data_IF_844919127678
#
_entry.id   IF_844919127678
#
_cell.length_a   1.000
_cell.length_b   1.000
_cell.length_c   1.000
_cell.angle_alpha   90.00
_cell.angle_beta   90.00
_cell.angle_gamma   90.00
#
_symmetry.space_group_name_H-M   'P 1'
#
loop_
_entity.id
_entity.type
_entity.pdbx_description
1 polymer ?
#
# COMPACT_ATOMS: atom_id res chain seq x y z
N UNK A 1 -8.64 -15.99 -21.11
CA UNK A 1 -8.56 -15.15 -20.97
C UNK A 1 -7.67 -14.53 -19.40
N UNK A 2 -7.00 -13.88 -19.75
CA UNK A 2 -6.52 -13.60 -18.61
C UNK A 2 -7.07 -12.69 -17.43
N UNK A 3 -6.92 -12.38 -16.26
CA UNK A 3 -7.15 -12.27 -15.20
C UNK A 3 -7.09 -11.24 -14.96
N UNK A 4 -6.01 -10.56 -15.42
CA UNK A 4 -5.37 -8.91 -15.66
C UNK A 4 -5.45 -8.17 -16.77
N UNK A 5 -5.96 -7.19 -16.48
CA UNK A 5 -6.64 -5.79 -17.50
C UNK A 5 -4.84 -5.00 -18.08
N UNK A 6 -4.65 -4.56 -19.31
CA UNK A 6 -3.58 -3.77 -19.43
C UNK A 6 -3.50 -2.28 -18.62
N UNK A 7 -4.79 -1.86 -17.96
CA UNK A 7 -5.19 -1.37 -17.39
C UNK A 7 -5.31 -1.61 -15.40
N UNK A 8 -4.60 -0.49 -15.07
CA UNK A 8 -4.70 -0.09 -12.87
C UNK A 8 -5.31 0.61 -13.38
N UNK A 9 -6.58 0.67 -11.86
CA UNK A 9 -8.07 1.84 -11.89
C UNK A 9 -7.28 2.40 -10.53
N UNK A 10 -7.18 3.72 -10.44
CA UNK A 10 -7.04 4.29 -9.46
C UNK A 10 -8.32 4.86 -8.89
N UNK A 11 -9.07 4.76 -7.73
CA UNK A 11 -10.13 4.95 -7.08
C UNK A 11 -10.32 6.36 -6.35
N UNK A 12 -10.91 7.22 -6.67
CA UNK A 12 -10.91 8.58 -6.05
C UNK A 12 -12.02 9.51 -6.13
N UNK A 13 -12.39 10.29 -4.90
CA UNK A 13 -13.86 11.00 -4.64
C UNK A 13 -13.72 12.16 -5.81
N UNK A 14 -14.75 12.76 -6.23
CA UNK A 14 -14.77 13.70 -7.12
C UNK A 14 -14.03 14.84 -7.22
N UNK A 15 -13.60 15.53 -5.96
CA UNK A 15 -12.70 16.54 -6.04
C UNK A 15 -11.21 15.75 -6.16
N UNK A 16 -10.84 14.59 -5.56
CA UNK A 16 -9.84 13.93 -6.18
C UNK A 16 -9.72 13.82 -7.57
N UNK A 17 -10.72 13.44 -8.64
CA UNK A 17 -10.32 13.22 -9.91
C UNK A 17 -10.44 14.91 -10.59
N UNK A 18 -11.23 15.98 -9.82
CA UNK A 18 -10.51 17.06 -10.27
C UNK A 18 -8.79 17.81 -10.13
N UNK A 19 -8.74 16.56 -8.56
CA UNK A 19 -7.07 17.93 -8.56
C UNK A 19 -6.10 16.88 -9.48
N UNK A 20 -6.68 15.51 -9.61
CA UNK A 20 -5.48 14.99 -10.29
C UNK A 20 -5.64 15.48 -12.31
N UNK A 21 -6.64 15.90 -12.77
CA UNK A 21 -6.95 16.21 -13.99
C UNK A 21 -6.04 17.96 -14.11
N UNK A 22 -6.35 18.85 -12.72
CA UNK A 22 -6.02 20.29 -12.87
C UNK A 22 -4.39 20.28 -12.97
N UNK A 23 -3.58 19.12 -12.08
CA UNK A 23 -2.32 18.79 -11.84
C UNK A 23 -2.06 17.87 -12.65
N UNK A 24 -2.83 17.23 -13.38
CA UNK A 24 -1.69 16.21 -14.52
C UNK A 24 -1.13 14.95 -13.85
N UNK A 25 -1.67 15.19 -12.65
CA UNK A 25 -0.77 13.69 -11.70
C UNK A 25 -1.50 13.65 -10.66
N UNK A 26 -1.04 12.04 -9.94
CA UNK A 26 -1.68 11.77 -8.81
C UNK A 26 -0.49 12.10 -7.79
N UNK A 27 -0.93 12.73 -6.77
CA UNK A 27 -0.36 12.88 -5.35
C UNK A 27 -0.43 12.16 -4.16
N UNK A 28 0.90 11.74 -3.75
CA UNK A 28 0.88 10.82 -2.72
C UNK A 28 0.11 11.54 -1.63
N UNK A 29 -0.93 10.60 -0.99
CA UNK A 29 -1.27 10.45 0.34
C UNK A 29 -1.11 9.54 1.45
N UNK A 30 -1.04 9.86 2.60
CA UNK A 30 -0.66 8.94 3.58
C UNK A 30 -1.98 7.71 3.68
N UNK A 31 -1.32 6.49 3.78
CA UNK A 31 -2.09 5.58 4.07
C UNK A 31 -2.25 5.28 5.34
N UNK A 32 -2.96 4.85 6.22
CA UNK A 32 -2.71 4.07 7.12
C UNK A 32 -2.71 2.52 7.28
N UNK A 33 -1.99 1.49 7.19
CA UNK A 33 -1.44 0.15 6.92
C UNK A 33 -1.41 -0.31 7.97
N UNK A 34 -2.31 -1.94 8.11
CA UNK A 34 -2.19 -2.15 9.69
C UNK A 34 -1.60 -4.00 9.35
N UNK A 35 -0.53 -4.28 10.10
CA UNK A 35 -0.17 -5.71 9.56
C UNK A 35 -0.01 -6.11 10.36
N UNK A 36 -0.73 -6.87 10.37
CA UNK A 36 -1.32 -8.15 11.80
C UNK A 36 -0.53 -9.57 11.80
N UNK A 37 0.32 -9.89 12.43
CA UNK A 37 0.65 -11.49 12.55
C UNK A 37 0.56 -11.56 14.11
N UNK A 38 -0.21 -13.29 13.73
CA UNK A 38 -1.04 -13.47 14.92
C UNK A 38 0.06 -14.16 15.62
N UNK A 39 0.87 -14.75 15.35
CA UNK A 39 2.12 -15.06 16.38
C UNK A 39 2.74 -13.96 17.06
N UNK A 40 3.31 -13.26 16.81
CA UNK A 40 3.83 -11.97 17.50
C UNK A 40 3.16 -11.52 18.48
N UNK A 41 1.25 -11.21 18.31
CA UNK A 41 0.45 -10.47 18.57
C UNK A 41 0.60 -9.23 18.47
N UNK A 42 1.82 -8.60 17.70
CA UNK A 42 2.01 -7.64 17.64
C UNK A 42 1.37 -6.84 16.12
N UNK A 43 0.52 -6.14 16.27
CA UNK A 43 -0.12 -4.90 15.33
C UNK A 43 0.96 -4.01 14.86
N UNK A 44 1.33 -3.95 13.81
CA UNK A 44 2.30 -2.85 13.28
C UNK A 44 1.31 -2.05 12.31
N UNK A 45 1.00 -0.74 12.68
CA UNK A 45 0.50 0.24 12.22
C UNK A 45 1.41 1.34 11.49
N UNK A 46 1.28 1.54 10.55
CA UNK A 46 2.35 2.25 10.03
C UNK A 46 1.81 3.44 8.99
N UNK A 47 1.77 4.25 9.03
CA UNK A 47 1.22 5.47 8.00
C UNK A 47 2.16 5.70 6.79
N UNK A 48 2.03 5.33 5.35
CA UNK A 48 2.93 5.25 4.08
C UNK A 48 2.69 6.40 2.94
N UNK A 49 2.96 7.12 2.79
CA UNK A 49 2.56 8.20 1.73
C UNK A 49 2.37 7.32 0.73
N UNK A 50 1.43 7.15 -0.52
CA UNK A 50 1.40 6.21 -1.42
C UNK A 50 0.35 6.68 -2.40
N UNK A 51 0.59 6.13 -3.01
CA UNK A 51 -0.36 6.04 -4.82
C UNK A 51 -1.08 4.83 -5.04
N UNK A 52 -2.37 4.29 -4.94
CA UNK A 52 -2.71 3.12 -4.93
C UNK A 52 -3.32 2.93 -6.62
N UNK A 53 -2.89 1.38 -6.90
CA UNK A 53 -4.03 1.20 -8.18
C UNK A 53 -4.38 0.12 -8.26
N UNK A 54 -5.03 -0.46 -8.66
CA UNK A 54 -5.97 -1.76 -8.80
C UNK A 54 -6.03 -2.23 -10.03
N UNK A 55 -5.12 -3.83 -9.91
CA UNK A 55 -5.41 -4.53 -11.29
C UNK A 55 -6.55 -5.60 -11.36
N UNK A 56 -8.06 -4.75 -11.61
CA UNK A 56 -9.13 -5.45 -11.76
C UNK A 56 -9.51 -5.30 -13.24
N UNK A 57 -10.22 -6.60 -13.40
CA UNK A 57 -11.18 -6.30 -14.94
C UNK A 57 -12.13 -5.99 -14.59
N UNK A 58 -12.54 -5.04 -15.65
CA UNK A 58 -13.98 -4.03 -15.97
C UNK A 58 -15.16 -4.66 -14.93
N UNK A 59 -15.53 -6.12 -15.17
CA UNK A 59 -16.54 -6.55 -14.84
C UNK A 59 -16.57 -6.51 -13.03
N UNK A 60 -15.37 -6.26 -12.42
CA UNK A 60 -15.13 -6.92 -11.13
C UNK A 60 -15.52 -5.38 -10.84
N UNK A 61 -15.19 -4.09 -10.83
CA UNK A 61 -14.67 -2.89 -10.92
C UNK A 61 -16.52 -2.47 -10.06
N UNK A 62 -17.66 -2.70 -10.14
CA UNK A 62 -18.62 -2.04 -9.79
C UNK A 62 -18.74 -2.74 -8.34
N UNK A 63 -18.24 -3.78 -7.64
CA UNK A 63 -18.32 -4.07 -6.04
C UNK A 63 -16.94 -3.10 -5.63
N UNK A 64 -15.62 -3.11 -6.20
CA UNK A 64 -15.08 -2.17 -5.57
C UNK A 64 -15.57 -0.56 -5.56
N UNK A 65 -16.27 -0.44 -6.41
CA UNK A 65 -16.48 1.11 -6.79
C UNK A 65 -17.73 1.48 -5.13
N UNK A 66 -18.11 0.34 -4.96
CA UNK A 66 -19.53 0.45 -3.78
C UNK A 66 -18.34 0.76 -2.82
N UNK A 67 -17.19 0.31 -2.39
CA UNK A 67 -16.18 -0.18 -1.31
C UNK A 67 -15.96 1.75 -1.31
N UNK A 68 -15.12 1.80 -2.27
CA UNK A 68 -13.83 3.28 -1.86
C UNK A 68 -14.44 4.72 -2.75
N UNK A 69 -15.44 4.61 -3.60
CA UNK A 69 -16.09 5.95 -4.17
C UNK A 69 -16.87 5.84 -5.68
N UNK A 70 -16.71 7.01 -5.87
CA UNK A 70 -17.69 6.76 -7.33
C UNK A 70 -16.85 7.34 -8.81
N UNK A 71 -15.65 7.25 -8.58
CA UNK A 71 -14.83 8.13 -9.68
C UNK A 71 -13.53 7.19 -9.64
N UNK A 72 -13.44 6.85 -11.20
CA UNK A 72 -12.23 5.88 -11.42
C UNK A 72 -11.42 6.49 -12.78
N UNK A 73 -10.05 6.45 -12.59
CA UNK A 73 -8.91 6.83 -13.67
C UNK A 73 -8.12 5.60 -13.99
N UNK A 74 -8.03 5.33 -15.35
CA UNK A 74 -7.64 4.60 -15.64
C UNK A 74 -5.91 4.13 -16.28
N UNK A 75 -5.16 3.77 -16.22
CA UNK A 75 -3.64 3.98 -16.61
C UNK A 75 -3.47 3.00 -16.56
N UNK A 76 -2.60 3.00 -18.01
CA UNK A 76 -1.91 1.79 -19.11
C UNK A 76 -1.02 1.17 -18.11
N UNK A 77 -0.89 0.48 -17.71
CA UNK A 77 0.16 -0.79 -16.73
C UNK A 77 1.55 -0.31 -17.12
N UNK A 78 1.93 0.16 -18.40
CA UNK A 78 3.03 0.70 -18.88
C UNK A 78 4.02 2.00 -18.55
N UNK A 79 2.55 2.88 -18.45
CA UNK A 79 2.67 3.78 -17.27
C UNK A 79 2.95 3.61 -15.38
N UNK A 80 2.06 2.63 -15.21
CA UNK A 80 2.16 1.84 -13.93
C UNK A 80 3.91 1.49 -13.56
N UNK A 81 4.46 0.98 -14.41
CA UNK A 81 5.85 0.44 -14.74
C UNK A 81 6.49 1.48 -14.55
N UNK A 82 6.67 2.58 -15.22
CA UNK A 82 7.76 3.84 -15.59
C UNK A 82 7.40 5.08 -14.42
N UNK A 83 6.48 5.00 -13.56
CA UNK A 83 6.15 5.54 -12.58
C UNK A 83 6.31 4.69 -10.99
N UNK A 84 7.41 3.85 -11.39
CA UNK A 84 7.51 3.09 -10.29
C UNK A 84 6.69 2.08 -9.49
N UNK A 85 5.21 1.99 -9.74
CA UNK A 85 3.97 1.31 -9.80
C UNK A 85 4.34 -0.28 -9.36
N UNK A 86 4.80 -0.48 -8.25
CA UNK A 86 4.83 -2.24 -8.06
C UNK A 86 3.65 -3.14 -7.33
N UNK A 87 3.52 -4.40 -7.09
CA UNK A 87 2.69 -5.16 -6.87
C UNK A 87 2.65 -5.36 -5.36
N UNK A 88 1.67 -5.37 -4.69
CA UNK A 88 1.82 -5.81 -3.27
C UNK A 88 2.47 -7.31 -2.96
N UNK A 89 2.90 -7.03 -1.78
CA UNK A 89 3.02 -8.85 -1.61
C UNK A 89 1.87 -8.96 -0.30
N UNK A 90 0.85 -9.91 -0.42
CA UNK A 90 -0.02 -10.29 0.26
C UNK A 90 0.43 -11.38 1.16
N UNK A 91 0.35 -11.60 2.46
CA UNK A 91 0.56 -12.06 3.55
C UNK A 91 -0.34 -12.97 4.32
N UNK A 92 -0.42 -13.72 4.34
CA UNK A 92 -1.18 -14.74 5.44
C UNK A 92 -0.52 -13.74 6.85
N UNK A 93 -1.37 -14.03 7.78
CA UNK A 93 -1.28 -12.91 9.13
C UNK A 93 -0.67 -14.64 10.10
N UNK A 94 -0.84 -15.64 9.90
CA UNK A 94 -0.41 -16.67 10.62
C UNK A 94 1.23 -17.27 9.82
N UNK A 95 1.85 -16.73 8.75
CA UNK A 95 2.82 -16.92 7.66
C UNK A 95 4.00 -16.33 8.35
N UNK A 96 4.67 -17.48 8.80
CA UNK A 96 6.30 -17.57 9.39
C UNK A 96 6.87 -16.28 8.37
N UNK A 97 7.28 -15.95 7.30
CA UNK A 97 7.75 -15.32 6.49
C UNK A 97 7.18 -13.47 7.12
N UNK A 98 6.06 -13.49 7.18
CA UNK A 98 5.54 -11.88 7.88
C UNK A 98 5.87 -12.13 9.19
N UNK A 99 6.14 -13.00 10.37
CA UNK A 99 6.88 -12.52 11.38
C UNK A 99 7.55 -12.59 11.65
N UNK A 100 8.97 -13.13 10.71
CA UNK A 100 10.27 -13.10 10.50
C UNK A 100 10.63 -11.42 10.15
N UNK A 101 9.98 -11.07 9.36
CA UNK A 101 9.87 -9.62 8.39
C UNK A 101 9.69 -8.92 9.51
N UNK A 102 8.23 -8.84 10.99
CA UNK A 102 7.92 -8.12 11.88
C UNK A 102 8.72 -8.07 12.91
N UNK A 103 9.37 -9.35 12.86
CA UNK A 103 10.87 -9.56 14.44
C UNK A 103 11.85 -8.45 13.92
N UNK A 104 11.94 -8.61 12.59
CA UNK A 104 13.04 -7.73 12.19
C UNK A 104 12.93 -6.70 12.32
N UNK A 105 11.67 -6.26 11.62
CA UNK A 105 11.77 -4.90 12.32
C UNK A 105 11.62 -4.24 13.70
N UNK A 106 11.34 -5.09 14.32
CA UNK A 106 11.17 -4.77 15.99
C UNK A 106 12.79 -4.77 16.34
N UNK A 107 13.33 -5.56 15.79
CA UNK A 107 15.11 -5.72 16.14
C UNK A 107 15.46 -4.11 15.74
N UNK A 108 15.31 -3.78 14.47
CA UNK A 108 15.64 -2.78 14.16
C UNK A 108 15.70 -1.54 14.91
N UNK A 109 14.34 -1.32 15.46
CA UNK A 109 13.55 0.06 16.25
C UNK A 109 14.59 -0.43 17.71
N UNK A 110 14.58 -1.41 18.36
CA UNK A 110 15.17 -1.75 19.27
C UNK A 110 16.71 -1.24 19.50
N UNK A 111 17.04 -1.54 18.29
CA UNK A 111 18.82 -1.06 18.00
C UNK A 111 19.06 0.40 18.18
N UNK A 112 17.94 0.91 17.42
CA UNK A 112 17.96 2.70 16.93
C UNK A 112 17.90 2.81 18.61
N UNK A 113 16.91 2.40 19.51
CA UNK A 113 16.29 3.11 21.00
C UNK A 113 17.77 2.82 21.57
N UNK A 114 18.35 1.73 21.35
CA UNK A 114 19.69 1.66 21.87
C UNK A 114 20.71 2.31 21.41
N UNK A 115 20.90 3.45 20.82
CA UNK A 115 22.04 4.49 20.15
C UNK A 115 22.77 3.86 18.78
N UNK A 116 22.32 2.62 18.34
CA UNK A 116 22.94 1.99 17.27
C UNK A 116 22.50 2.66 16.19
N UNK A 117 23.30 2.60 14.98
CA UNK A 117 23.01 3.57 13.86
C UNK A 117 22.83 2.31 12.58
N UNK A 118 20.96 1.99 12.57
CA UNK A 118 20.09 1.05 11.66
C UNK A 118 19.81 1.94 11.00
N UNK A 119 19.90 3.48 10.39
CA UNK A 119 19.27 4.51 9.78
C UNK A 119 18.57 3.89 8.26
N UNK A 120 19.57 3.07 7.53
CA UNK A 120 19.28 2.91 6.60
C UNK A 120 18.53 1.50 6.35
N UNK A 121 19.29 0.48 7.16
CA UNK A 121 17.94 -0.73 7.50
C UNK A 121 16.53 -0.19 7.96
N UNK A 122 16.41 0.50 8.74
CA UNK A 122 15.14 0.88 8.78
C UNK A 122 14.60 1.76 7.58
N UNK A 123 14.98 2.53 6.83
CA UNK A 123 14.40 2.97 5.48
C UNK A 123 13.92 1.75 4.79
N UNK A 124 14.78 0.78 4.72
CA UNK A 124 14.82 -0.25 3.32
C UNK A 124 13.54 -0.79 3.99
N UNK A 125 13.48 -1.52 5.68
CA UNK A 125 12.87 -2.09 5.59
C UNK A 125 11.01 -1.10 5.88
N UNK A 126 11.06 -0.21 5.91
CA UNK A 126 10.04 1.00 5.80
C UNK A 126 9.62 0.98 4.41
N UNK A 127 10.10 0.79 3.28
CA UNK A 127 9.76 1.14 2.05
C UNK A 127 9.60 -0.36 1.78
N UNK A 128 9.95 -1.55 2.31
CA UNK A 128 9.35 -3.01 1.71
C UNK A 128 8.09 -3.35 2.83
N UNK A 129 8.13 -2.66 3.86
CA UNK A 129 6.64 -3.11 4.92
C UNK A 129 5.33 -1.82 3.76
N UNK A 130 5.66 -0.96 3.22
CA UNK A 130 4.75 -0.29 2.36
C UNK A 130 4.19 -1.29 1.29
N UNK A 131 5.04 -2.14 0.93
CA UNK A 131 4.46 -2.95 -0.33
C UNK A 131 3.88 -4.03 0.27
N UNK A 132 3.46 -4.50 1.93
CA UNK A 132 2.97 -5.80 2.22
C UNK A 132 1.67 -5.40 2.85
N UNK A 133 0.75 -6.03 2.67
CA UNK A 133 -0.36 -6.18 3.43
C UNK A 133 -1.15 -7.55 3.62
N UNK A 134 -1.83 -7.56 4.40
CA UNK A 134 -2.61 -8.67 4.87
C UNK A 134 -2.99 -9.38 3.72
N UNK A 135 -3.30 -10.69 3.63
CA UNK A 135 -3.80 -11.25 2.42
C UNK A 135 -5.52 -11.03 2.86
N UNK A 136 -5.82 -10.89 3.52
CA UNK A 136 -6.89 -11.18 4.53
C UNK A 136 -7.34 -10.46 5.70
N UNK A 137 -8.55 -9.45 6.32
CA UNK A 137 -8.38 -9.14 7.93
C UNK A 137 -9.72 -8.24 7.80
N UNK A 138 -9.91 -7.55 8.90
CA UNK A 138 -11.14 -6.29 8.91
C UNK A 138 -10.70 -5.06 7.93
N UNK A 139 -11.39 -4.73 7.07
CA UNK A 139 -11.79 -3.71 6.74
C UNK A 139 -12.49 -2.90 7.79
N UNK A 140 -11.97 -1.69 8.77
CA UNK A 140 -12.48 -1.09 9.79
C UNK A 140 -13.68 0.01 8.79
N UNK A 141 -13.32 0.79 7.86
CA UNK A 141 -13.87 1.68 6.80
C UNK A 141 -15.60 1.03 6.55
N UNK A 142 -15.26 -0.18 6.30
CA UNK A 142 -17.00 -0.69 5.92
C UNK A 142 -17.20 -1.83 6.92
N UNK A 143 -17.04 -2.10 8.21
CA UNK A 143 -17.75 -2.94 9.42
C UNK A 143 -17.35 -4.56 8.72
N UNK A 144 -16.48 -4.86 7.48
CA UNK A 144 -16.37 -6.04 7.02
C UNK A 144 -15.47 -7.27 8.17
N UNK A 145 -15.57 -7.99 9.09
CA UNK A 145 -14.95 -8.53 9.69
C UNK A 145 -14.01 -9.70 8.95
N UNK A 146 -14.37 -9.96 7.86
CA UNK A 146 -13.74 -10.75 6.73
C UNK A 146 -13.31 -10.56 5.56
N UNK A 147 -12.18 -9.54 5.14
CA UNK A 147 -12.31 -9.07 3.98
C UNK A 147 -11.07 -9.45 3.15
N UNK A 148 -11.41 -9.83 2.38
CA UNK A 148 -9.85 -10.57 1.07
C UNK A 148 -9.33 -9.49 0.30
N UNK A 149 -8.38 -8.80 0.98
CA UNK A 149 -7.56 -8.01 -0.01
C UNK A 149 -6.68 -8.26 -0.93
N UNK A 150 -6.59 -9.70 -1.08
CA UNK A 150 -5.65 -9.90 -2.32
C UNK A 150 -6.55 -9.74 -3.68
N UNK A 151 -7.80 -9.91 -3.25
CA UNK A 151 -8.76 -9.18 -4.07
C UNK A 151 -9.08 -7.87 -4.77
N UNK A 152 -8.49 -7.13 -4.49
CA UNK A 152 -7.54 -5.78 -5.00
C UNK A 152 -6.63 -5.71 -5.88
N UNK A 153 -5.63 -6.85 -6.21
CA UNK A 153 -4.46 -6.97 -6.53
C UNK A 153 -3.89 -5.54 -6.78
N UNK A 154 -3.68 -5.03 -6.05
CA UNK A 154 -3.42 -3.72 -5.27
C UNK A 154 -1.48 -3.08 -5.69
N UNK A 155 -1.41 -2.91 -6.46
CA UNK A 155 -0.39 -2.01 -6.84
C UNK A 155 -0.15 -0.53 -6.38
N UNK A 156 1.42 -0.11 -5.62
CA UNK A 156 1.37 1.00 -5.27
C UNK A 156 2.74 1.67 -6.15
N UNK A 157 2.64 3.15 -5.72
CA UNK A 157 4.18 4.02 -6.22
C UNK A 157 4.47 4.67 -4.47
N UNK A 158 5.48 4.35 -4.06
CA UNK A 158 5.86 4.84 -2.91
C UNK A 158 6.83 5.68 -3.02
N UNK A 159 7.36 7.09 -2.71
CA UNK A 159 8.18 7.65 -2.53
C UNK A 159 9.40 7.20 -2.13
N UNK A 160 11.03 7.56 -2.61
CA UNK A 160 11.71 6.90 -1.44
C UNK A 160 11.99 8.16 -0.75
N UNK A 161 12.59 7.81 0.40
CA UNK A 161 12.83 8.60 1.52
C UNK A 161 14.02 9.81 1.02
N UNK A 162 14.51 9.39 0.05
CA UNK A 162 15.22 10.92 -0.28
C UNK A 162 14.35 11.56 -1.02
N UNK A 163 13.37 11.62 -1.77
CA UNK A 163 11.94 12.38 -2.07
C UNK A 163 11.37 12.75 -1.01
N UNK A 164 10.93 12.19 -0.05
CA UNK A 164 10.21 12.62 1.34
C UNK A 164 10.77 13.94 1.77
N UNK A 165 12.08 13.75 2.09
CA UNK A 165 13.26 15.01 2.61
C UNK A 165 13.41 16.13 1.86
N UNK A 166 13.46 15.81 0.68
CA UNK A 166 13.00 17.09 -0.31
C UNK A 166 11.91 17.78 -0.57
N UNK A 167 10.58 17.26 0.28
CA UNK A 167 9.27 17.41 0.38
C UNK A 167 9.09 18.41 1.34
N UNK A 168 9.70 17.52 2.45
CA UNK A 168 9.68 18.13 3.73
C UNK A 168 10.97 18.17 4.44
N UNK A 169 11.87 19.26 3.78
CA UNK A 169 13.12 19.43 4.62
C UNK A 169 12.90 20.28 6.34
N UNK A 170 13.23 19.49 7.08
CA UNK A 170 13.11 20.03 8.23
C UNK A 170 14.65 20.59 8.85
#
# INVERSE_FOLDING_TARGET
MGLSSNILWHQTTLDGLKGILNEQGFFYSYSLESILSRESKNNLNVAFPMVSLCDLPFSELNDYIKKYGGYLIGMKRTWGKSNGLAPVWYCDSESTILNAIIDRYNQIEVNIKNGKNFTISREIFLYTLSHIKNYEGQLIAHDFNKYRFYDEREFRSVPRYKELKKLHPT
#
